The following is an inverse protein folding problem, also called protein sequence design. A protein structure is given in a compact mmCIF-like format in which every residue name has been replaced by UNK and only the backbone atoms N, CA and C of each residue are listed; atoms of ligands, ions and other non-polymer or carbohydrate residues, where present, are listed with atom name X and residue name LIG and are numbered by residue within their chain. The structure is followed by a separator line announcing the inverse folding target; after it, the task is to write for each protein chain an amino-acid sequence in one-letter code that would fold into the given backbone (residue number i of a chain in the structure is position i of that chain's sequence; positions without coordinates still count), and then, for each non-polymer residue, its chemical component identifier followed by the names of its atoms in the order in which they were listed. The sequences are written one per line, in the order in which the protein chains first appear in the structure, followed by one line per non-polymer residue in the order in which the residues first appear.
data_IF_001569365955
#
_entry.id   IF_001569365955
#
_cell.length_a   1.000
_cell.length_b   1.000
_cell.length_c   1.000
_cell.angle_alpha   90.00
_cell.angle_beta   90.00
_cell.angle_gamma   90.00
#
_symmetry.space_group_name_H-M   'P 1'
#
loop_
_entity.id
_entity.type
_entity.pdbx_description
1 polymer ?
#
# COMPACT_ATOMS: atom_id res chain seq x y z
N UNK A 1 22.35 3.92 -23.54
CA UNK A 1 22.72 4.63 -24.73
C UNK A 1 21.10 5.55 -24.39
N UNK A 2 20.70 6.27 -23.22
CA UNK A 2 19.34 7.15 -23.19
C UNK A 2 19.08 8.08 -22.00
N UNK A 3 19.81 9.12 -21.93
CA UNK A 3 19.53 9.73 -21.42
C UNK A 3 19.05 11.40 -21.55
N UNK A 4 18.58 11.20 -22.85
CA UNK A 4 18.36 12.77 -23.50
C UNK A 4 17.10 13.36 -23.63
N UNK A 5 16.27 11.97 -23.46
CA UNK A 5 14.53 12.54 -23.60
C UNK A 5 13.95 13.08 -22.14
N UNK A 6 14.13 13.15 -21.10
CA UNK A 6 13.56 13.52 -20.09
C UNK A 6 14.45 14.79 -20.17
N UNK A 7 15.43 15.06 -19.87
CA UNK A 7 15.78 16.77 -20.01
C UNK A 7 15.21 17.79 -21.01
N UNK A 8 14.87 16.93 -22.25
CA UNK A 8 14.24 17.68 -23.37
C UNK A 8 12.75 17.97 -22.90
N UNK A 9 12.46 17.42 -22.52
CA UNK A 9 10.68 17.65 -21.94
C UNK A 9 10.94 18.60 -21.25
N UNK A 10 11.62 18.55 -19.58
CA UNK A 10 11.55 19.45 -18.38
C UNK A 10 12.22 20.81 -19.25
N UNK A 11 13.17 20.91 -20.10
CA UNK A 11 13.94 21.88 -20.68
C UNK A 11 12.45 22.95 -21.33
N UNK A 12 11.50 22.11 -21.75
CA UNK A 12 10.38 22.77 -23.14
C UNK A 12 9.21 23.13 -21.66
N UNK A 13 9.31 23.10 -20.77
CA UNK A 13 8.47 23.60 -19.54
C UNK A 13 9.23 24.68 -18.72
N UNK A 14 10.59 24.59 -18.81
CA UNK A 14 11.01 26.01 -18.48
C UNK A 14 11.65 25.41 -16.73
N UNK A 15 11.55 24.48 -16.46
CA UNK A 15 11.90 24.08 -15.23
C UNK A 15 13.59 23.13 -15.08
N UNK A 16 14.19 23.26 -15.99
CA UNK A 16 15.29 22.71 -16.26
C UNK A 16 16.41 22.71 -15.69
N UNK A 17 16.76 24.12 -14.84
CA UNK A 17 18.08 24.55 -13.81
C UNK A 17 18.02 24.52 -12.13
N UNK A 18 16.53 25.10 -12.27
CA UNK A 18 15.81 24.19 -11.15
C UNK A 18 15.36 22.74 -10.47
N UNK A 19 15.69 22.36 -11.20
CA UNK A 19 14.82 20.84 -11.11
C UNK A 19 16.39 19.78 -10.30
N UNK A 20 17.79 20.39 -10.85
CA UNK A 20 19.11 19.39 -11.07
C UNK A 20 19.75 20.14 -9.61
N UNK A 21 18.97 21.16 -9.37
CA UNK A 21 20.07 21.41 -8.06
C UNK A 21 18.98 20.78 -6.39
N UNK A 22 17.71 21.00 -6.82
CA UNK A 22 16.75 20.83 -5.49
C UNK A 22 16.76 18.78 -5.57
N UNK A 23 17.12 18.24 -6.57
CA UNK A 23 16.62 16.65 -6.54
C UNK A 23 17.85 16.03 -5.34
N UNK A 24 18.91 16.35 -5.24
CA UNK A 24 19.64 15.90 -4.03
C UNK A 24 19.46 16.14 -2.94
N UNK A 25 19.11 17.23 -2.41
CA UNK A 25 18.09 17.72 -1.59
C UNK A 25 16.85 17.48 -0.76
N UNK A 26 16.28 17.18 -2.04
CA UNK A 26 15.24 16.22 -1.77
C UNK A 26 15.40 14.74 -1.44
N UNK A 27 15.91 13.93 -2.37
CA UNK A 27 16.62 12.78 -2.26
C UNK A 27 17.41 12.24 -0.45
N UNK A 28 17.62 13.68 -0.30
CA UNK A 28 18.66 13.50 1.71
C UNK A 28 17.80 13.26 2.44
N UNK A 29 16.52 14.58 2.04
CA UNK A 29 15.43 14.56 3.68
C UNK A 29 14.67 13.11 3.24
N UNK A 30 14.38 12.65 1.64
CA UNK A 30 13.64 11.36 1.80
C UNK A 30 14.23 10.36 2.49
N UNK A 31 15.76 10.29 2.35
CA UNK A 31 16.27 9.24 2.85
C UNK A 31 16.18 9.58 4.98
N UNK A 32 16.30 10.23 4.72
CA UNK A 32 16.86 11.13 6.34
C UNK A 32 15.31 10.28 7.04
N UNK A 33 14.24 10.67 6.49
CA UNK A 33 12.89 10.69 7.02
C UNK A 33 12.46 8.90 6.89
N UNK A 34 12.84 8.40 6.03
CA UNK A 34 12.85 6.70 5.34
C UNK A 34 13.32 6.61 6.56
N UNK A 35 14.70 6.47 6.86
CA UNK A 35 15.73 5.91 8.19
C UNK A 35 15.28 6.17 9.37
N UNK A 36 14.58 7.52 9.95
CA UNK A 36 13.82 7.59 10.97
C UNK A 36 12.74 6.85 10.98
N UNK A 37 11.90 6.44 10.42
CA UNK A 37 10.79 5.56 10.04
C UNK A 37 11.08 4.28 9.92
N UNK A 38 11.97 3.81 9.55
CA UNK A 38 12.50 2.25 9.93
C UNK A 38 12.83 1.96 10.95
N UNK A 39 13.68 3.00 11.86
CA UNK A 39 14.26 3.06 13.18
C UNK A 39 13.04 3.05 14.01
N UNK A 40 11.81 3.65 14.02
CA UNK A 40 10.64 3.80 15.05
C UNK A 40 10.15 2.33 14.84
N UNK A 41 9.60 1.94 13.27
CA UNK A 41 9.59 0.40 13.51
C UNK A 41 10.36 -0.77 14.39
N UNK A 42 11.46 -0.71 13.79
CA UNK A 42 12.46 -1.51 13.75
C UNK A 42 11.71 -1.54 15.87
N UNK A 43 12.11 -0.20 16.63
CA UNK A 43 11.87 -0.63 18.15
C UNK A 43 10.60 -0.49 18.58
N UNK A 44 9.63 0.13 17.71
CA UNK A 44 8.10 -0.88 18.40
C UNK A 44 7.94 -2.53 18.11
N UNK A 45 8.78 -3.37 16.94
CA UNK A 45 9.13 -4.43 16.60
C UNK A 45 9.65 -5.39 18.12
N UNK A 46 10.77 -4.51 18.42
CA UNK A 46 11.37 -4.89 19.62
C UNK A 46 10.46 -4.78 20.97
N UNK A 47 10.17 -3.54 20.98
CA UNK A 47 9.45 -3.55 22.12
C UNK A 47 8.36 -4.85 22.38
N UNK A 48 7.56 -5.18 20.95
CA UNK A 48 6.55 -6.24 20.92
C UNK A 48 7.34 -7.74 21.24
N UNK A 49 8.28 -7.91 21.32
CA UNK A 49 9.57 -8.95 21.03
C UNK A 49 9.23 -9.69 19.35
N UNK A 50 9.09 -8.88 18.49
CA UNK A 50 9.30 -8.90 17.06
C UNK A 50 10.32 -8.81 16.24
N UNK A 51 10.59 -9.72 15.26
CA UNK A 51 11.75 -9.30 14.39
C UNK A 51 11.31 -8.20 13.53
N UNK A 52 12.27 -7.07 13.50
CA UNK A 52 11.98 -5.78 12.37
C UNK A 52 11.62 -6.24 11.22
N UNK A 53 12.89 -7.42 10.87
CA UNK A 53 12.73 -7.93 9.43
C UNK A 53 11.52 -8.37 8.94
N UNK A 54 10.32 -8.56 9.92
CA UNK A 54 9.41 -9.13 9.42
C UNK A 54 8.04 -7.96 8.84
N UNK A 55 8.80 -7.11 8.77
CA UNK A 55 8.16 -5.26 8.83
C UNK A 55 8.34 -4.43 7.40
N UNK A 56 7.40 -4.36 6.57
CA UNK A 56 7.68 -4.25 5.07
C UNK A 56 7.08 -2.56 5.37
N UNK A 57 7.76 -1.39 5.15
CA UNK A 57 7.36 -0.30 4.72
C UNK A 57 6.60 0.03 3.46
N UNK A 58 5.47 0.10 3.27
CA UNK A 58 5.10 0.71 1.84
C UNK A 58 5.25 2.01 1.94
N UNK A 59 5.94 3.20 0.97
CA UNK A 59 6.00 4.25 1.26
C UNK A 59 5.14 5.08 0.24
N UNK A 60 3.58 5.56 0.65
CA UNK A 60 3.13 5.98 0.03
C UNK A 60 3.05 7.59 -0.62
N UNK A 61 3.36 7.46 -2.30
CA UNK A 61 3.12 8.11 -3.24
C UNK A 61 2.19 9.11 -3.96
N UNK A 62 0.55 8.62 -3.41
CA UNK A 62 -0.44 8.95 -4.10
C UNK A 62 0.17 10.31 -4.19
N UNK A 63 -0.80 10.89 -5.12
CA UNK A 63 -0.92 12.85 -5.36
C UNK A 63 0.47 13.37 -5.06
N UNK A 64 2.04 12.76 -5.18
CA UNK A 64 3.04 13.34 -5.76
C UNK A 64 3.05 13.44 -7.06
N UNK A 65 3.96 13.70 -7.48
CA UNK A 65 4.64 14.12 -9.05
C UNK A 65 5.34 12.31 -9.28
N UNK A 66 6.13 12.41 -10.50
CA UNK A 66 6.46 11.05 -10.73
C UNK A 66 8.43 10.90 -9.93
N UNK A 67 9.27 12.21 -10.02
CA UNK A 67 9.79 13.20 -9.43
C UNK A 67 10.28 12.49 -7.79
N UNK A 68 9.26 12.59 -7.08
CA UNK A 68 9.31 12.40 -5.63
C UNK A 68 9.22 10.73 -5.74
N UNK A 69 8.43 9.94 -6.15
CA UNK A 69 9.09 8.64 -6.69
C UNK A 69 10.33 8.50 -6.80
N UNK A 70 10.60 8.53 -7.98
CA UNK A 70 12.08 8.91 -8.11
C UNK A 70 13.11 8.58 -7.07
N UNK A 71 12.67 9.92 -6.63
CA UNK A 71 13.78 10.69 -5.27
C UNK A 71 13.84 9.61 -4.03
N UNK A 72 12.50 8.88 -4.16
CA UNK A 72 12.05 8.27 -2.90
C UNK A 72 12.95 6.34 -3.26
N UNK A 73 13.35 6.31 -4.40
CA UNK A 73 13.89 4.74 -4.55
C UNK A 73 15.31 5.28 -5.07
N UNK A 74 15.78 6.60 -5.50
CA UNK A 74 17.01 6.90 -5.09
C UNK A 74 17.95 7.05 -3.46
N UNK A 75 16.47 7.45 -2.99
CA UNK A 75 16.86 7.44 -1.39
C UNK A 75 17.08 5.66 -0.62
N UNK A 76 16.29 4.63 -1.69
CA UNK A 76 16.47 3.77 -0.82
C UNK A 76 15.30 2.38 -0.70
N UNK A 77 14.32 3.49 -1.43
CA UNK A 77 12.47 2.91 -1.05
C UNK A 77 12.89 2.06 -1.75
N UNK A 78 12.05 0.60 -1.84
CA UNK A 78 11.74 -0.39 -2.73
C UNK A 78 10.74 -1.12 -2.93
N UNK A 79 9.55 -0.21 -2.11
CA UNK A 79 7.75 -0.71 -1.94
C UNK A 79 7.31 0.61 -2.07
N UNK A 80 6.36 0.54 -3.09
CA UNK A 80 6.06 2.18 -2.87
C UNK A 80 4.28 1.96 -3.19
N UNK A 81 3.66 3.10 -2.76
CA UNK A 81 1.93 2.92 -2.29
C UNK A 81 1.64 3.39 -3.11
N UNK A 82 0.47 3.05 -4.28
CA UNK A 82 -0.50 4.44 -4.93
C UNK A 82 -1.89 4.39 -4.98
N UNK A 83 -2.84 5.19 -4.47
CA UNK A 83 -3.89 5.11 -4.58
C UNK A 83 -4.93 5.09 -5.83
N UNK A 84 -4.35 5.45 -6.88
CA UNK A 84 -5.22 5.75 -7.92
C UNK A 84 -4.14 4.77 -9.10
N UNK A 85 -5.19 3.79 -9.73
CA UNK A 85 -5.01 2.96 -10.49
C UNK A 85 -3.99 3.53 -11.96
N UNK A 86 -4.42 4.43 -12.55
CA UNK A 86 -3.75 5.49 -13.57
C UNK A 86 -2.98 6.40 -12.76
N UNK A 87 -2.59 6.62 -12.37
CA UNK A 87 -1.88 7.56 -11.55
C UNK A 87 -0.15 6.46 -11.27
N UNK A 88 -0.63 5.53 -10.89
CA UNK A 88 0.32 4.67 -10.40
C UNK A 88 1.08 4.05 -11.60
N UNK A 89 -0.25 3.74 -12.74
CA UNK A 89 0.56 3.49 -14.58
C UNK A 89 1.36 4.11 -14.33
N UNK A 90 1.18 5.58 -14.65
CA UNK A 90 1.97 6.60 -15.55
C UNK A 90 3.21 6.77 -14.48
N UNK A 91 3.33 6.76 -13.35
CA UNK A 91 4.52 6.47 -12.26
C UNK A 91 5.43 5.45 -12.62
N UNK A 92 4.73 4.22 -13.53
CA UNK A 92 5.56 2.78 -13.43
C UNK A 92 6.49 3.13 -14.44
N UNK A 93 5.61 3.48 -15.15
CA UNK A 93 6.09 3.50 -17.06
C UNK A 93 7.39 4.61 -17.29
N UNK A 94 6.87 5.97 -16.63
CA UNK A 94 7.55 6.72 -16.24
C UNK A 94 9.39 6.39 -15.68
N UNK A 95 9.49 5.32 -15.16
CA UNK A 95 10.52 5.05 -13.52
C UNK A 95 10.82 3.71 -14.58
N UNK A 96 10.70 3.02 -15.77
CA UNK A 96 10.94 1.87 -16.08
C UNK A 96 12.47 1.50 -16.24
N UNK A 97 13.04 0.79 -15.63
CA UNK A 97 14.32 0.25 -15.34
C UNK A 97 14.73 0.28 -13.91
N UNK A 98 13.99 0.58 -13.24
CA UNK A 98 14.19 0.57 -11.48
C UNK A 98 14.20 -0.78 -11.12
N UNK A 99 15.33 -2.12 -11.25
CA UNK A 99 14.91 -3.02 -10.40
C UNK A 99 14.51 -3.52 -9.16
N UNK A 100 14.06 -3.77 -8.45
CA UNK A 100 13.63 -4.49 -7.47
C UNK A 100 12.48 -3.40 -6.95
N UNK A 101 12.05 -2.28 -7.31
CA UNK A 101 11.21 -1.80 -7.29
C UNK A 101 9.67 -2.55 -7.23
N UNK A 102 8.90 -2.45 -6.04
CA UNK A 102 7.70 -2.99 -6.17
C UNK A 102 6.67 -1.98 -5.89
N UNK A 103 5.71 -2.06 -6.57
CA UNK A 103 4.44 -1.03 -7.03
C UNK A 103 2.90 -1.70 -6.15
N UNK A 104 2.46 -1.34 -5.08
CA UNK A 104 1.51 -2.01 -4.26
C UNK A 104 0.01 -0.87 -4.35
N UNK A 105 -0.73 -1.36 -5.12
CA UNK A 105 -2.12 -0.68 -4.94
C UNK A 105 -2.66 -0.95 -3.69
N UNK A 106 -2.87 0.53 -3.38
CA UNK A 106 -3.40 0.67 -1.72
C UNK A 106 -4.72 1.42 -1.47
N UNK A 107 -5.23 1.76 -2.59
CA UNK A 107 -5.93 2.37 -2.50
C UNK A 107 -7.71 1.71 -3.27
N UNK A 108 -8.92 2.24 -3.01
CA UNK A 108 -10.24 1.29 -3.49
C UNK A 108 -10.16 1.11 -5.21
N UNK A 109 -10.26 0.52 -5.35
CA UNK A 109 -10.37 -0.27 -7.15
C UNK A 109 -12.22 0.03 -7.82
N UNK A 110 -11.93 1.18 -8.48
CA UNK A 110 -13.37 0.59 -9.18
C UNK A 110 -13.32 -0.73 -10.56
N UNK A 111 -14.05 -1.32 -10.05
CA UNK A 111 -14.22 -2.74 -11.13
C UNK A 111 -13.39 -2.33 -12.84
N UNK A 112 -13.52 -1.18 -13.43
CA UNK A 112 -13.58 -0.59 -14.21
C UNK A 112 -12.01 -0.66 -14.87
N UNK A 113 -11.11 -0.51 -13.44
CA UNK A 113 -10.19 0.02 -13.52
C UNK A 113 -9.38 -1.17 -13.21
N UNK A 114 -9.62 -2.47 -12.94
CA UNK A 114 -9.09 -3.89 -12.42
C UNK A 114 -8.44 -4.16 -13.20
N UNK A 115 -8.21 -3.81 -14.45
CA UNK A 115 -6.91 -4.24 -15.91
C UNK A 115 -5.65 -3.66 -15.11
N UNK A 116 -5.28 -2.22 -15.00
CA UNK A 116 -4.23 -1.61 -14.67
C UNK A 116 -3.82 -2.27 -13.14
N UNK A 117 -4.92 -2.50 -12.32
CA UNK A 117 -3.80 -3.28 -11.35
C UNK A 117 -3.55 -4.76 -12.11
N UNK A 118 -3.99 -5.48 -12.41
CA UNK A 118 -3.57 -7.04 -13.18
C UNK A 118 -2.63 -7.02 -13.69
N UNK A 119 -2.62 -5.55 -14.67
CA UNK A 119 -1.32 -5.71 -15.41
C UNK A 119 -0.17 -5.14 -14.77
N UNK A 120 -0.08 -4.71 -14.10
CA UNK A 120 1.04 -3.57 -13.53
C UNK A 120 1.62 -3.50 -11.97
N UNK A 121 0.81 -4.08 -11.00
CA UNK A 121 0.87 -4.04 -9.47
C UNK A 121 1.61 -5.28 -9.06
N UNK A 122 2.22 -4.78 -8.32
CA UNK A 122 2.92 -6.81 -7.36
C UNK A 122 1.89 -6.95 -6.61
N UNK A 123 1.12 -5.77 -5.40
CA UNK A 123 0.36 -6.35 -4.64
C UNK A 123 -1.08 -5.27 -4.57
N UNK A 124 -1.95 -5.88 -4.61
CA UNK A 124 -3.12 -5.51 -4.30
C UNK A 124 -3.83 -5.40 -2.86
N UNK A 125 -3.78 -4.50 -1.81
CA UNK A 125 -4.19 -4.66 -0.74
C UNK A 125 -5.30 -4.68 -0.50
N UNK A 126 -6.68 -3.61 -1.38
CA UNK A 126 -7.61 -3.25 -0.95
C UNK A 126 -8.43 -3.94 -1.73
N UNK A 127 -8.52 -5.31 -1.72
CA UNK A 127 -9.57 -6.04 -2.26
C UNK A 127 -10.51 -6.06 -1.35
N UNK A 128 -11.91 -5.83 -1.79
CA UNK A 128 -12.78 -5.75 -1.58
C UNK A 128 -14.44 -6.27 -1.27
N UNK A 129 -14.53 -6.99 -2.58
CA UNK A 129 -15.35 -7.69 -2.99
C UNK A 129 -14.88 -8.63 -3.76
N UNK A 130 -16.41 -10.04 -3.87
CA UNK A 130 -15.84 -11.00 -4.84
C UNK A 130 -16.35 -10.43 -6.17
N UNK A 131 -16.91 -9.35 -6.56
CA UNK A 131 -16.89 -8.65 -7.85
C UNK A 131 -15.64 -8.17 -8.55
N UNK A 132 -14.85 -8.06 -8.06
CA UNK A 132 -14.04 -7.38 -8.08
C UNK A 132 -12.95 -8.42 -7.97
N UNK A 133 -12.37 -9.34 -6.96
CA UNK A 133 -11.72 -10.30 -7.45
C UNK A 133 -11.94 -10.94 -8.62
N UNK A 134 -13.53 -11.64 -9.20
CA UNK A 134 -13.60 -12.04 -10.42
C UNK A 134 -12.78 -11.51 -11.58
N UNK A 135 -13.13 -9.88 -11.30
CA UNK A 135 -12.61 -9.19 -12.32
C UNK A 135 -10.85 -9.52 -12.20
N UNK A 136 -10.18 -9.02 -11.36
CA UNK A 136 -8.61 -9.14 -10.88
C UNK A 136 -8.27 -10.49 -11.46
N UNK A 137 -9.04 -11.83 -11.76
CA UNK A 137 -8.79 -13.36 -11.79
C UNK A 137 -8.50 -13.15 -13.33
N UNK A 138 -9.49 -12.40 -13.90
CA UNK A 138 -9.68 -13.06 -15.72
C UNK A 138 -8.77 -11.50 -15.88
N UNK A 139 -7.84 -10.55 -15.65
CA UNK A 139 -7.11 -9.65 -15.99
C UNK A 139 -5.91 -10.83 -15.82
N UNK A 140 -5.65 -10.92 -14.68
CA UNK A 140 -4.25 -11.26 -14.53
C UNK A 140 -3.96 -13.14 -15.56
N UNK A 141 -5.13 -14.06 -15.40
CA UNK A 141 -5.47 -15.02 -16.42
C UNK A 141 -5.26 -14.35 -17.69
N UNK A 142 -5.48 -13.28 -18.63
CA UNK A 142 -5.11 -12.94 -19.44
C UNK A 142 -3.49 -12.38 -19.82
N UNK A 143 -3.21 -12.04 -18.46
CA UNK A 143 -1.63 -11.48 -18.29
C UNK A 143 -0.55 -12.64 -18.18
N UNK A 144 -1.19 -13.52 -18.01
CA UNK A 144 -0.75 -14.92 -17.46
C UNK A 144 -0.14 -14.94 -16.56
N UNK A 145 -0.57 -14.21 -15.46
CA UNK A 145 0.13 -13.97 -13.70
C UNK A 145 -0.88 -14.54 -12.92
N UNK A 146 -0.16 -15.01 -11.86
CA UNK A 146 -1.37 -14.64 -10.44
C UNK A 146 -0.65 -13.58 -9.86
N UNK A 147 -2.01 -12.59 -9.49
CA UNK A 147 -1.87 -11.65 -8.28
C UNK A 147 -2.04 -11.79 -7.08
N UNK A 148 -1.06 -11.16 -6.34
CA UNK A 148 -1.15 -11.45 -4.76
C UNK A 148 -1.92 -10.11 -4.44
N UNK A 149 -2.65 -10.58 -3.62
CA UNK A 149 -3.71 -9.92 -3.24
C UNK A 149 -4.36 -9.93 -1.10
N UNK A 150 -4.46 -8.75 -0.76
CA UNK A 150 -5.10 -8.82 0.71
C UNK A 150 -6.51 -8.89 0.62
N UNK A 151 -7.32 -9.23 1.66
CA UNK A 151 -8.68 -8.71 1.89
C UNK A 151 -8.72 -7.71 2.63
N UNK A 152 -9.64 -6.15 2.29
CA UNK A 152 -10.16 -5.44 3.33
C UNK A 152 -11.16 -5.45 3.90
N UNK A 153 -11.01 -5.31 5.16
CA UNK A 153 -11.93 -5.48 6.05
C UNK A 153 -12.30 -4.67 6.68
N UNK A 154 -13.16 -3.63 7.06
CA UNK A 154 -13.65 -2.58 7.52
C UNK A 154 -13.81 -2.77 9.03
N UNK A 155 -12.80 -2.61 10.04
CA UNK A 155 -12.92 -3.45 11.50
C UNK A 155 -13.62 -2.24 12.88
N UNK A 156 -13.89 -0.93 11.80
CA UNK A 156 -14.32 0.12 12.61
C UNK A 156 -15.83 0.26 12.88
N UNK A 157 -16.80 -0.40 11.57
CA UNK A 157 -17.92 -0.41 11.35
C UNK A 157 -18.33 1.17 10.72
N UNK A 158 -17.77 1.98 10.19
CA UNK A 158 -17.68 3.19 9.57
C UNK A 158 -18.74 3.01 8.17
N UNK A 159 -19.40 3.64 8.15
CA UNK A 159 -20.09 3.07 6.29
C UNK A 159 -19.57 3.50 5.57
N UNK A 160 -18.50 4.50 5.60
CA UNK A 160 -17.95 5.37 4.73
C UNK A 160 -17.04 4.82 4.01
N UNK A 161 -16.03 3.07 5.06
CA UNK A 161 -15.08 2.80 4.45
C UNK A 161 -15.55 1.63 3.45
N UNK A 162 -14.68 1.15 2.87
CA UNK A 162 -14.66 0.65 1.64
C UNK A 162 -14.05 -1.43 2.93
N UNK A 163 -14.45 -2.12 2.23
CA UNK A 163 -14.29 -3.15 2.82
C UNK A 163 -15.42 -4.23 3.47
N UNK A 164 -15.46 -5.51 3.58
CA UNK A 164 -16.43 -6.06 4.24
C UNK A 164 -16.56 -5.83 5.73
N UNK A 165 -17.61 -5.14 6.00
CA UNK A 165 -17.93 -5.15 7.79
C UNK A 165 -17.51 -6.33 8.62
N UNK A 166 -16.74 -6.26 9.32
CA UNK A 166 -16.08 -6.97 10.38
C UNK A 166 -15.92 -6.28 11.65
N UNK A 167 -16.74 -5.17 12.09
CA UNK A 167 -17.01 -4.37 13.46
C UNK A 167 -17.43 -5.53 14.35
N UNK A 168 -18.34 -6.01 14.07
CA UNK A 168 -19.16 -7.13 14.88
C UNK A 168 -18.33 -8.97 14.49
N UNK A 169 -17.57 -9.43 15.92
CA UNK A 169 -17.00 -10.42 16.26
C UNK A 169 -18.42 -12.01 15.56
N UNK A 170 -19.55 -11.43 16.22
CA UNK A 170 -20.70 -12.30 15.80
C UNK A 170 -20.75 -12.85 14.03
N UNK A 171 -20.67 -11.78 13.65
CA UNK A 171 -20.96 -11.76 11.96
C UNK A 171 -19.79 -12.43 11.43
N UNK A 172 -18.82 -12.51 11.77
CA UNK A 172 -17.36 -13.31 11.00
C UNK A 172 -17.76 -14.34 9.88
N UNK A 173 -18.32 -15.75 11.02
CA UNK A 173 -19.04 -16.58 9.91
C UNK A 173 -20.02 -16.29 8.39
N UNK A 174 -20.65 -14.92 8.61
CA UNK A 174 -21.08 -14.73 7.31
C UNK A 174 -20.18 -14.11 6.15
N UNK A 175 -18.89 -13.53 6.52
CA UNK A 175 -17.58 -13.74 6.13
C UNK A 175 -17.83 -14.62 4.86
N UNK A 176 -17.28 -15.87 5.34
CA UNK A 176 -17.07 -17.06 4.89
C UNK A 176 -17.24 -17.56 3.53
N UNK A 177 -18.49 -17.22 2.88
CA UNK A 177 -18.85 -17.73 1.40
C UNK A 177 -18.36 -17.13 0.64
N UNK A 178 -18.09 -15.37 0.97
CA UNK A 178 -17.39 -14.77 -0.21
C UNK A 178 -15.89 -14.62 -0.05
N UNK A 179 -14.90 -14.97 1.22
CA UNK A 179 -13.87 -15.15 1.36
C UNK A 179 -13.58 -16.75 0.79
N UNK A 180 -14.64 -17.62 0.83
CA UNK A 180 -13.93 -19.31 -0.04
C UNK A 180 -14.21 -19.00 -1.33
N UNK A 181 -15.22 -17.83 -1.91
CA UNK A 181 -15.50 -17.95 -3.13
C UNK A 181 -14.60 -17.41 -4.04
N UNK A 182 -13.24 -16.51 -3.43
CA UNK A 182 -12.00 -15.81 -3.82
C UNK A 182 -11.11 -16.39 -3.66
N UNK A 183 -10.63 -17.69 -2.51
CA UNK A 183 -9.63 -18.42 -2.53
C UNK A 183 -9.97 -19.81 -3.98
N UNK A 184 -10.82 -19.83 -4.48
CA UNK A 184 -10.94 -21.08 -5.57
C UNK A 184 -10.20 -20.26 -6.71
N UNK A 185 -10.29 -18.59 -6.71
CA UNK A 185 -9.91 -17.95 -8.25
C UNK A 185 -8.32 -18.52 -8.51
N UNK A 186 -7.89 -19.12 -9.54
CA UNK A 186 -6.90 -19.60 -9.58
C UNK A 186 -5.85 -18.73 -10.15
N UNK A 187 -6.13 -17.46 -10.50
CA UNK A 187 -4.86 -16.56 -10.81
C UNK A 187 -4.83 -15.24 -9.76
N UNK A 188 -5.76 -15.29 -8.61
CA UNK A 188 -5.58 -14.57 -7.16
C UNK A 188 -4.48 -15.43 -6.22
N UNK A 189 -3.87 -14.91 -5.17
CA UNK A 189 -3.57 -15.39 -4.35
C UNK A 189 -3.37 -14.71 -2.84
N UNK A 190 -4.20 -15.04 -2.22
CA UNK A 190 -4.74 -14.13 -0.79
C UNK A 190 -3.53 -14.79 -0.11
N UNK A 191 -2.78 -13.40 0.49
CA UNK A 191 -1.76 -13.44 1.78
C UNK A 191 -1.99 -12.69 3.25
N UNK A 192 -3.32 -12.66 3.51
CA UNK A 192 -3.56 -11.76 4.23
C UNK A 192 -4.49 -10.91 4.35
N UNK A 193 -4.65 -9.69 5.13
CA UNK A 193 -5.60 -8.61 5.70
C UNK A 193 -5.15 -7.64 5.36
N UNK A 194 -6.13 -6.39 5.26
CA UNK A 194 -5.93 -5.18 5.35
C UNK A 194 -6.90 -4.47 6.10
N UNK A 195 -6.38 -3.46 6.62
CA UNK A 195 -7.71 -2.26 7.11
C UNK A 195 -6.89 -1.06 7.36
N UNK A 196 -8.19 -0.11 6.82
CA UNK A 196 -7.81 1.37 7.05
C UNK A 196 -8.62 2.06 8.28
N UNK A 197 -8.64 1.74 9.73
CA UNK A 197 -9.53 1.85 10.26
C UNK A 197 -9.77 4.21 10.96
N UNK A 198 -10.94 4.21 11.73
CA UNK A 198 -11.13 5.23 11.82
C UNK A 198 -9.75 6.33 12.51
N UNK A 199 -9.64 7.07 11.88
CA UNK A 199 -8.23 8.18 12.06
C UNK A 199 -8.73 8.78 13.85
N UNK A 200 -7.39 8.59 14.58
CA UNK A 200 -8.16 9.12 16.35
C UNK A 200 -6.71 9.95 16.16
N UNK A 201 -7.03 11.35 17.32
CA UNK A 201 -6.48 11.66 18.11
C UNK A 201 -5.22 10.97 18.90
N UNK A 202 -5.25 9.94 19.41
CA UNK A 202 -4.30 9.05 20.15
C UNK A 202 -4.34 8.07 19.55
N UNK A 203 -2.83 7.81 18.82
CA UNK A 203 -2.71 6.75 18.40
C UNK A 203 -2.70 5.32 19.25
N UNK A 204 -3.01 5.37 19.89
CA UNK A 204 -3.09 4.23 21.26
C UNK A 204 -4.73 3.77 20.67
N UNK A 205 -5.52 4.46 20.37
CA UNK A 205 -7.07 4.43 20.67
C UNK A 205 -7.47 3.38 19.07
N UNK A 206 -6.17 3.51 18.50
CA UNK A 206 -6.35 2.71 17.27
C UNK A 206 -6.01 1.29 17.49
N UNK A 207 -5.56 0.57 18.54
CA UNK A 207 -4.90 -0.83 18.76
C UNK A 207 -6.26 -1.57 18.83
N UNK A 208 -7.52 -1.09 19.33
CA UNK A 208 -8.76 -1.92 19.45
C UNK A 208 -8.21 -2.68 17.98
N UNK A 209 -8.61 -2.12 16.77
CA UNK A 209 -8.88 -1.74 15.42
C UNK A 209 -7.63 -3.20 14.92
N UNK A 210 -6.61 -2.88 15.37
CA UNK A 210 -5.39 -4.29 14.56
C UNK A 210 -5.56 -4.82 15.33
N UNK A 211 -6.04 -5.20 16.86
CA UNK A 211 -6.35 -6.25 17.27
C UNK A 211 -7.19 -7.00 16.93
N UNK A 212 -8.70 -6.74 16.27
CA UNK A 212 -9.76 -6.94 15.79
C UNK A 212 -9.23 -8.02 14.55
N UNK A 213 -8.49 -7.29 13.47
CA UNK A 213 -7.80 -7.36 12.44
C UNK A 213 -7.30 -8.68 12.46
N UNK A 214 -6.56 -8.43 13.40
CA UNK A 214 -5.48 -10.03 13.97
C UNK A 214 -6.33 -10.96 14.11
N UNK A 215 -7.02 -11.05 15.52
CA UNK A 215 -8.07 -11.89 15.37
C UNK A 215 -8.81 -12.61 14.25
N UNK A 216 -9.17 -11.66 13.36
CA UNK A 216 -9.82 -12.02 12.46
C UNK A 216 -9.52 -13.50 11.25
N UNK A 217 -8.43 -12.53 11.27
CA UNK A 217 -6.95 -13.24 10.51
C UNK A 217 -6.91 -15.08 11.53
N UNK A 218 -6.95 -14.94 12.44
CA UNK A 218 -6.75 -16.26 13.39
C UNK A 218 -7.90 -16.81 12.77
N UNK A 219 -8.96 -16.63 13.10
CA UNK A 219 -10.65 -16.82 12.69
C UNK A 219 -10.52 -17.45 11.29
N UNK A 220 -9.83 -16.40 10.11
CA UNK A 220 -10.29 -16.99 8.47
C UNK A 220 -9.26 -18.30 8.41
N UNK A 221 -7.78 -18.09 9.40
CA UNK A 221 -7.13 -19.09 9.19
C UNK A 221 -7.17 -20.51 10.31
N UNK A 222 -7.92 -20.55 10.88
CA UNK A 222 -8.32 -21.71 11.45
C UNK A 222 -9.61 -21.95 10.26
N UNK A 223 -10.50 -21.44 9.69
CA UNK A 223 -11.68 -22.09 8.44
C UNK A 223 -11.31 -22.40 6.91
N UNK A 224 -9.64 -21.38 6.56
CA UNK A 224 -9.21 -21.74 5.56
C UNK A 224 -7.39 -22.28 5.69
N UNK A 225 -7.24 -23.26 6.65
CA UNK A 225 -5.92 -23.83 6.95
C UNK A 225 -4.91 -23.62 6.09
N UNK A 226 -5.50 -23.85 4.27
CA UNK A 226 -4.55 -24.21 3.41
C UNK A 226 -4.37 -22.89 2.39
N UNK A 227 -4.46 -21.96 2.63
CA UNK A 227 -4.70 -20.13 2.55
C UNK A 227 -3.43 -19.89 3.31
N UNK A 228 -2.65 -19.21 2.59
CA UNK A 228 -1.72 -18.10 3.22
C UNK A 228 -1.90 -16.58 4.06
N UNK A 229 -1.85 -16.97 5.25
CA UNK A 229 -2.70 -15.81 6.01
C UNK A 229 -1.70 -14.85 6.78
N UNK A 230 -0.11 -14.60 6.07
CA UNK A 230 0.85 -13.94 7.38
C UNK A 230 0.97 -12.70 7.41
N UNK A 231 -0.05 -11.75 6.25
CA UNK A 231 -0.08 -10.93 6.01
C UNK A 231 -1.07 -9.55 6.77
N UNK A 232 -0.42 -8.90 7.40
CA UNK A 232 -1.58 -8.01 7.71
C UNK A 232 -1.18 -6.23 7.61
N UNK A 233 -1.82 -6.18 6.53
CA UNK A 233 -1.30 -4.58 6.13
C UNK A 233 -2.24 -3.72 6.77
N UNK A 234 -1.50 -2.93 7.68
CA UNK A 234 -2.44 -1.83 8.77
C UNK A 234 -1.21 -1.07 9.51
N UNK A 235 -1.86 0.23 9.76
CA UNK A 235 -1.06 1.49 10.23
C UNK A 235 -0.46 2.41 9.12
N UNK A 236 -0.84 3.44 9.57
CA UNK A 236 -0.57 4.68 8.79
C UNK A 236 0.04 5.84 9.47
N UNK A 237 1.06 6.74 8.40
CA UNK A 237 1.87 7.80 9.61
C UNK A 237 1.61 8.35 10.78
N UNK A 238 0.24 8.13 11.04
CA UNK A 238 -0.37 8.71 12.96
C UNK A 238 -0.10 7.58 14.22
N UNK A 239 -0.05 6.13 13.18
CA UNK A 239 -0.35 4.89 14.18
C UNK A 239 0.58 3.58 13.83
N UNK A 240 0.97 3.81 12.65
CA UNK A 240 1.82 2.61 12.54
C UNK A 240 2.75 1.83 13.57
N UNK A 241 3.41 2.62 14.80
CA UNK A 241 4.07 1.82 15.34
C UNK A 241 3.37 0.87 16.63
N UNK A 242 2.23 1.45 16.86
CA UNK A 242 0.80 0.85 17.56
C UNK A 242 0.43 -0.27 16.59
N UNK A 243 0.15 -0.43 15.28
CA UNK A 243 0.25 -1.62 14.19
C UNK A 243 1.42 -2.35 14.41
N UNK A 244 2.55 -2.18 14.57
CA UNK A 244 3.28 -3.06 14.29
C UNK A 244 3.96 -3.75 15.95
N UNK A 245 3.75 -2.65 16.92
CA UNK A 245 3.33 -3.99 18.20
C UNK A 245 2.16 -4.86 18.40
N UNK A 246 1.21 -4.24 17.24
CA UNK A 246 -0.17 -5.51 17.49
C UNK A 246 0.11 -6.74 16.17
N UNK A 247 1.07 -6.60 15.44
CA UNK A 247 1.51 -7.66 14.43
C UNK A 247 1.52 -7.22 12.72
N UNK A 248 1.13 -5.73 12.88
CA UNK A 248 1.51 -5.63 11.34
C UNK A 248 2.61 -5.65 10.37
N UNK A 249 2.90 -6.53 9.68
CA UNK A 249 3.63 -7.19 8.75
C UNK A 249 3.93 -5.71 7.32
N UNK A 250 2.68 -5.00 6.88
CA UNK A 250 2.92 -4.09 6.51
C UNK A 250 2.47 -2.96 6.87
N UNK A 251 3.39 -1.90 6.66
CA UNK A 251 2.71 -0.55 7.42
C UNK A 251 3.17 0.23 6.32
N UNK A 252 1.92 1.61 6.10
CA UNK A 252 1.75 2.62 4.87
C UNK A 252 1.52 3.93 5.64
N UNK A 253 3.25 4.37 5.40
CA UNK A 253 3.71 5.78 4.77
C UNK A 253 3.94 6.51 4.07
N UNK A 254 3.21 7.72 4.26
CA UNK A 254 3.56 8.41 3.10
C UNK A 254 4.25 10.21 3.63
N UNK A 255 3.35 10.69 4.21
CA UNK A 255 3.48 12.23 4.58
C UNK A 255 4.66 12.37 5.58
N UNK A 256 5.18 11.93 6.00
CA UNK A 256 6.26 11.86 7.40
C UNK A 256 7.44 11.20 6.58
N UNK A 257 6.97 10.87 5.44
CA UNK A 257 8.58 10.46 4.78
C UNK A 257 8.66 11.45 3.49
N UNK A 258 7.62 11.93 2.31
CA UNK A 258 7.97 12.51 0.85
C UNK A 258 7.18 13.55 1.53
N UNK A 259 6.55 13.79 2.51
CA UNK A 259 6.61 15.14 2.63
C UNK A 259 4.86 15.71 2.64
N UNK A 260 4.44 16.94 2.88
CA UNK A 260 3.35 17.19 2.20
C UNK A 260 2.66 17.17 0.58
N UNK A 261 1.76 16.89 0.83
CA UNK A 261 0.86 17.51 -0.90
C UNK A 261 1.26 18.79 -1.44
N UNK A 262 1.54 18.95 -2.66
CA UNK A 262 1.88 20.13 -3.13
C UNK A 262 0.42 20.31 -3.67
N UNK A 263 -0.89 20.78 -3.42
CA UNK A 263 -2.11 21.33 -4.30
C UNK A 263 -1.90 21.25 -5.82
N UNK A 264 -2.73 20.92 -6.66
CA UNK A 264 -2.76 21.69 -7.89
C UNK A 264 -2.49 23.33 -7.83
N UNK A 265 -3.13 24.03 -7.21
CA UNK A 265 -3.42 25.63 -6.63
C UNK A 265 -2.10 26.33 -6.52
N UNK A 266 -1.06 25.49 -6.21
CA UNK A 266 0.13 26.02 -5.88
C UNK A 266 1.42 26.06 -7.25
N UNK A 267 0.73 25.81 -8.26
CA UNK A 267 1.50 24.91 -9.65
C UNK A 267 1.12 26.05 -10.43
N UNK A 268 0.06 26.37 -10.26
CA UNK A 268 -0.38 27.52 -11.05
C UNK A 268 -0.37 29.55 -10.93
N UNK A 269 0.51 29.64 -9.31
CA UNK A 269 0.93 30.14 -9.38
C UNK A 269 2.46 30.36 -9.18
#
# INVERSE_FOLDING_TARGET
MYPDNLNLALSALGMGEDYNCLMPDLVASIRENYQSTLDQIANAARKSSRDPNEIRLVVVTKSQPAEVAQAAIEAGVRILGENYPEEGVMKIQSLTGQSGVEWHMIGHVQSRKARLVADHFALLHSLDSPKLAQRLNRFASEGNRVLPVLLEFNVGGEESKSGWDASDVSQWNALLPDVSSILDLPNLRVHGLMTMPPLRTDPDDARRFFLRLRALREHLASQFPQADWHELSMGTSADYAVAVEEGATLVRVGTAIVGARKYKSEMEA
#
